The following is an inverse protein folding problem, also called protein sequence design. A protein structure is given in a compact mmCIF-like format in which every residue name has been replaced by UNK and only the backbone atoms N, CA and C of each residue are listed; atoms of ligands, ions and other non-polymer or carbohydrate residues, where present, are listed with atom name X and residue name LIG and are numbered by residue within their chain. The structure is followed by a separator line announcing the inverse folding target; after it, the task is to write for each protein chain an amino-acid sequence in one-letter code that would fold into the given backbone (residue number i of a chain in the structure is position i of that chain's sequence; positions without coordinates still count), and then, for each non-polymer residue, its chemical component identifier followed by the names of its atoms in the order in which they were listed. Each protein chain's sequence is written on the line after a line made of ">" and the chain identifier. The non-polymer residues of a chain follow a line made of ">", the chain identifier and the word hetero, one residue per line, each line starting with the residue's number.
data_IF_889670953423
#
_entry.id   IF_889670953423
#
_cell.length_a   1.000
_cell.length_b   1.000
_cell.length_c   1.000
_cell.angle_alpha   90.00
_cell.angle_beta   90.00
_cell.angle_gamma   90.00
#
_symmetry.space_group_name_H-M   'P 1'
#
loop_
_entity.id
_entity.type
_entity.pdbx_description
1 polymer ?
#
# COMPACT_ATOMS: atom_id res chain seq x y z
N UNK A 1 -15.52 -8.02 24.46
CA UNK A 1 -14.59 -7.67 23.99
C UNK A 1 -15.11 -7.67 22.33
N UNK A 2 -14.76 -7.00 21.57
CA UNK A 2 -15.17 -6.77 20.27
C UNK A 2 -13.68 -7.78 19.48
N UNK A 3 -13.89 -8.78 18.55
CA UNK A 3 -13.15 -9.47 18.03
C UNK A 3 -13.19 -8.81 16.72
N UNK A 4 -12.37 -7.89 16.13
CA UNK A 4 -11.72 -7.52 14.83
C UNK A 4 -11.54 -8.31 14.10
N UNK A 5 -12.24 -8.88 13.04
CA UNK A 5 -12.21 -9.76 12.03
C UNK A 5 -11.41 -8.93 10.89
N UNK A 6 -9.91 -9.20 10.52
CA UNK A 6 -9.33 -8.85 9.63
C UNK A 6 -10.06 -9.78 8.15
N UNK A 7 -10.85 -9.51 7.15
CA UNK A 7 -11.25 -10.02 6.20
C UNK A 7 -10.15 -10.33 5.30
N UNK A 8 -9.60 -11.70 5.24
CA UNK A 8 -8.41 -11.78 4.30
C UNK A 8 -8.55 -11.49 3.04
N UNK A 9 -7.92 -10.40 2.32
CA UNK A 9 -8.16 -9.59 1.21
C UNK A 9 -8.60 -8.38 1.59
N UNK A 10 -8.28 -7.17 1.17
CA UNK A 10 -9.14 -5.51 0.95
C UNK A 10 -8.88 -4.79 1.33
N UNK A 11 -8.09 -4.34 2.75
CA UNK A 11 -7.63 -3.04 3.18
C UNK A 11 -6.99 -2.00 3.22
N UNK A 12 -5.86 -3.11 3.04
CA UNK A 12 -4.43 -2.56 2.91
C UNK A 12 -4.12 -1.81 1.36
N UNK A 13 -4.84 -2.57 0.40
CA UNK A 13 -4.67 -2.34 -1.05
C UNK A 13 -5.53 -1.09 -1.26
N UNK A 14 -6.50 -0.60 -0.61
CA UNK A 14 -7.02 0.75 -0.62
C UNK A 14 -6.86 1.55 -0.09
N UNK A 15 -6.20 1.82 0.41
CA UNK A 15 -5.38 3.07 1.16
C UNK A 15 -4.28 3.69 0.70
N UNK A 16 -4.12 5.16 0.39
CA UNK A 16 -3.61 5.69 -0.28
C UNK A 16 -1.90 5.43 0.46
N UNK A 17 -0.58 5.45 -0.53
CA UNK A 17 0.69 5.03 -0.63
C UNK A 17 1.11 5.65 0.51
N UNK A 18 0.33 6.56 0.98
CA UNK A 18 1.19 7.72 2.61
C UNK A 18 1.51 6.70 3.73
N UNK A 19 1.31 5.59 3.77
CA UNK A 19 1.58 4.55 4.96
C UNK A 19 3.29 3.83 4.20
N UNK A 20 3.40 3.51 2.73
CA UNK A 20 4.21 2.70 2.58
C UNK A 20 5.47 2.64 2.88
N UNK A 21 5.73 4.42 3.46
CA UNK A 21 7.32 4.95 3.29
C UNK A 21 7.15 3.42 5.42
N UNK A 22 6.58 3.73 5.88
CA UNK A 22 6.28 3.44 7.29
C UNK A 22 6.17 1.91 7.20
N UNK A 23 5.82 0.99 6.15
CA UNK A 23 5.58 -0.28 6.12
C UNK A 23 6.81 -0.60 5.29
N UNK A 24 7.49 -0.04 4.55
CA UNK A 24 9.09 -0.37 3.72
C UNK A 24 9.91 -0.11 4.68
N UNK A 25 10.05 0.64 5.94
CA UNK A 25 10.91 1.19 6.68
C UNK A 25 10.79 -0.60 7.79
N UNK A 26 9.51 -0.76 8.01
CA UNK A 26 9.52 -1.49 8.89
C UNK A 26 9.95 -3.15 8.31
N UNK A 27 9.86 -3.66 7.33
CA UNK A 27 10.32 -4.55 6.78
C UNK A 27 11.62 -4.48 6.65
N UNK A 28 11.95 -3.50 6.34
CA UNK A 28 13.76 -3.21 6.14
C UNK A 28 14.40 -3.58 7.61
N UNK A 29 13.81 -3.22 8.39
CA UNK A 29 14.64 -3.10 9.73
C UNK A 29 13.98 -4.14 10.27
N UNK A 30 13.34 -5.36 10.20
CA UNK A 30 12.60 -6.52 10.61
C UNK A 30 13.61 -7.53 10.28
N UNK A 31 13.97 -7.94 8.50
CA UNK A 31 15.01 -8.78 8.21
C UNK A 31 16.48 -8.39 8.78
N UNK A 32 16.80 -7.34 8.94
CA UNK A 32 18.11 -6.88 9.61
C UNK A 32 17.92 -7.96 10.95
N UNK A 33 17.46 -8.24 11.63
CA UNK A 33 17.46 -8.45 12.92
C UNK A 33 16.68 -9.73 13.61
N UNK A 34 15.73 -10.47 12.16
CA UNK A 34 15.51 -12.00 12.42
C UNK A 34 15.56 -12.26 11.02
N UNK A 35 15.77 -13.53 10.63
CA UNK A 35 16.07 -14.40 9.82
C UNK A 35 14.88 -14.51 9.06
N UNK A 36 14.40 -14.51 7.91
CA UNK A 36 13.05 -14.57 6.95
C UNK A 36 12.15 -15.43 7.80
N UNK A 37 12.53 -16.64 7.84
CA UNK A 37 12.28 -17.55 7.97
C UNK A 37 11.29 -17.32 9.93
N UNK A 38 11.90 -16.77 10.22
CA UNK A 38 11.18 -16.54 11.52
C UNK A 38 10.17 -15.55 11.86
N UNK A 39 10.60 -14.20 10.67
CA UNK A 39 9.42 -13.26 10.87
C UNK A 39 8.14 -13.96 9.73
N UNK A 40 8.33 -15.06 8.85
CA UNK A 40 7.23 -15.65 8.19
C UNK A 40 6.22 -16.40 9.27
N UNK A 41 7.12 -16.56 10.68
CA UNK A 41 6.04 -17.63 11.53
C UNK A 41 5.21 -16.36 12.68
N UNK A 42 5.35 -15.82 12.38
CA UNK A 42 4.94 -14.64 13.06
C UNK A 42 3.56 -14.03 12.35
N UNK A 43 2.16 -13.99 13.45
CA UNK A 43 1.33 -13.95 13.40
C UNK A 43 0.64 -12.49 13.17
N UNK A 44 0.08 -12.03 11.85
CA UNK A 44 0.33 -11.07 11.16
C UNK A 44 -0.24 -9.33 11.90
N UNK A 45 -0.81 -9.84 13.20
CA UNK A 45 -1.25 -8.98 13.83
C UNK A 45 -0.07 -8.31 14.58
N UNK A 46 1.02 -9.22 14.87
CA UNK A 46 2.49 -8.51 15.09
C UNK A 46 3.22 -7.55 14.40
N UNK A 47 3.16 -7.56 13.29
CA UNK A 47 3.85 -6.55 12.01
C UNK A 47 3.38 -5.73 12.45
N UNK A 48 2.41 -5.56 12.81
CA UNK A 48 2.01 -3.60 12.25
C UNK A 48 1.52 -3.62 14.12
N UNK A 49 1.80 -3.82 14.35
CA UNK A 49 1.62 -3.18 16.53
C UNK A 49 3.36 -3.39 16.32
N UNK A 50 4.02 -3.86 16.16
CA UNK A 50 5.76 -3.53 16.57
C UNK A 50 6.11 -2.32 15.14
N UNK A 51 5.17 -1.87 14.44
CA UNK A 51 5.94 -0.10 13.95
C UNK A 51 5.63 0.68 14.61
N UNK A 52 4.82 0.77 15.48
CA UNK A 52 4.32 1.73 16.52
C UNK A 52 5.83 1.31 17.36
N UNK A 53 6.46 0.74 17.54
CA UNK A 53 7.27 0.29 19.28
C UNK A 53 8.91 -0.04 18.79
N UNK A 54 9.33 1.08 18.58
CA UNK A 54 10.91 1.58 19.04
C UNK A 54 10.97 0.96 20.20
N UNK A 55 10.44 0.16 20.97
CA UNK A 55 10.77 0.19 22.02
C UNK A 55 10.70 -1.33 22.50
N UNK A 56 12.49 -1.99 23.24
CA UNK A 56 12.67 -3.50 23.21
C UNK A 56 11.71 -4.38 23.57
N UNK A 57 11.78 -5.39 22.70
CA UNK A 57 11.19 -6.52 22.73
C UNK A 57 12.44 -7.82 22.96
N UNK A 58 12.25 -8.02 23.98
CA UNK A 58 13.08 -9.30 24.40
C UNK A 58 12.06 -10.96 24.32
N UNK A 59 11.92 -11.18 23.13
CA UNK A 59 11.16 -12.46 22.66
C UNK A 59 12.04 -13.65 23.70
N UNK A 60 11.57 -13.81 25.01
CA UNK A 60 11.69 -15.29 25.25
C UNK A 60 10.28 -15.73 25.96
N UNK A 61 9.99 -16.79 25.05
CA UNK A 61 8.69 -17.89 25.29
C UNK A 61 8.05 -17.71 26.76
N UNK A 62 6.84 -17.47 25.94
CA UNK A 62 5.53 -18.07 26.69
C UNK A 62 4.75 -17.93 25.82
N UNK A 63 3.27 -18.80 26.35
CA UNK A 63 2.41 -19.33 25.37
C UNK A 63 1.27 -17.92 25.78
N UNK A 64 0.33 -17.37 24.76
CA UNK A 64 -0.55 -16.54 25.32
C UNK A 64 -0.51 -15.19 25.84
N UNK A 65 0.40 -14.20 25.29
CA UNK A 65 1.00 -13.28 25.83
C UNK A 65 -0.71 -12.24 24.85
N UNK A 66 -1.43 -11.60 25.63
CA UNK A 66 -2.08 -10.64 25.97
C UNK A 66 -1.18 -9.19 25.65
N UNK A 67 -0.95 -8.66 24.80
CA UNK A 67 -0.12 -7.42 24.57
C UNK A 67 -1.08 -6.40 25.29
N UNK A 68 -0.92 -6.12 26.58
CA UNK A 68 -1.26 -4.53 27.43
C UNK A 68 -0.84 -3.79 26.19
N UNK A 69 -0.98 -2.64 25.60
CA UNK A 69 -0.62 -1.68 24.18
C UNK A 69 -0.92 -0.61 25.75
N UNK A 70 0.48 -0.24 26.08
CA UNK A 70 0.28 0.87 27.08
C UNK A 70 -0.49 1.89 26.25
N UNK A 71 -1.19 2.73 27.52
CA UNK A 71 -2.33 3.51 26.94
C UNK A 71 -1.21 4.86 26.68
N UNK A 72 0.03 5.31 27.09
CA UNK A 72 0.82 6.07 26.79
C UNK A 72 1.40 5.96 25.12
N UNK A 73 1.49 4.64 24.62
CA UNK A 73 1.85 4.26 22.85
C UNK A 73 0.94 4.64 21.93
N UNK A 74 -0.34 4.90 22.23
CA UNK A 74 -1.51 4.90 21.21
C UNK A 74 -1.25 6.60 20.59
N UNK A 75 -1.51 6.24 19.57
CA UNK A 75 -1.65 7.43 18.70
C UNK A 75 -2.62 8.45 19.07
N UNK A 76 -1.74 9.53 18.85
CA UNK A 76 -2.38 11.13 19.53
C UNK A 76 -4.05 11.37 19.43
N UNK A 77 -4.35 11.19 18.14
CA UNK A 77 -5.89 10.84 18.30
C UNK A 77 -6.38 9.75 19.31
N UNK A 78 -6.28 9.01 19.40
CA UNK A 78 -7.02 8.11 20.47
C UNK A 78 -7.64 8.81 21.93
N UNK A 79 -6.76 10.64 21.76
CA UNK A 79 -7.29 11.13 23.48
C UNK A 79 -8.51 12.11 23.04
N UNK A 80 -8.74 11.73 21.48
CA UNK A 80 -10.30 12.28 21.23
C UNK A 80 -11.57 11.83 21.46
N UNK A 81 -12.46 12.42 22.65
CA UNK A 81 -13.15 11.77 22.83
C UNK A 81 -14.36 11.66 22.24
N UNK A 82 -14.49 10.44 21.71
CA UNK A 82 -15.89 10.14 20.05
C UNK A 82 -16.94 9.70 21.05
N UNK A 83 -18.39 10.02 20.36
CA UNK A 83 -19.82 9.26 21.28
C UNK A 83 -19.73 8.09 21.68
N UNK A 84 -20.77 7.87 22.32
CA UNK A 84 -20.59 6.76 22.86
C UNK A 84 -21.15 5.24 21.76
N UNK A 85 -20.15 4.12 21.83
CA UNK A 85 -20.01 3.36 20.75
C UNK A 85 -19.20 3.66 19.56
N UNK A 86 -18.73 4.90 19.60
CA UNK A 86 -17.90 5.07 17.80
C UNK A 86 -16.33 4.60 18.59
N UNK A 87 -16.12 4.16 17.29
CA UNK A 87 -14.62 3.87 17.57
C UNK A 87 -13.90 4.15 16.12
N UNK A 88 -12.83 4.66 16.23
CA UNK A 88 -11.70 4.57 14.97
C UNK A 88 -11.87 3.99 14.27
N UNK A 89 -12.03 4.02 12.72
CA UNK A 89 -11.60 2.66 12.14
C UNK A 89 -10.36 2.34 11.46
N UNK A 90 -9.80 3.06 12.23
CA UNK A 90 -8.33 2.95 11.74
C UNK A 90 -7.10 3.14 12.65
N UNK A 91 -6.66 2.52 13.36
CA UNK A 91 -5.73 2.43 14.56
C UNK A 91 -4.17 2.47 13.83
N UNK A 92 -4.06 3.56 13.11
CA UNK A 92 -2.07 3.84 12.72
C UNK A 92 -2.09 5.30 13.48
N UNK A 93 -0.97 5.85 13.56
CA UNK A 93 0.07 6.73 14.12
C UNK A 93 -0.95 8.10 14.08
N UNK A 94 -1.85 8.67 13.38
CA UNK A 94 -2.74 9.39 12.94
C UNK A 94 -4.63 9.19 12.96
N UNK A 95 -4.80 8.00 12.77
CA UNK A 95 -6.50 7.58 13.03
C UNK A 95 -6.89 7.60 11.98
N UNK A 96 -6.06 7.58 10.84
CA UNK A 96 -6.17 7.99 9.63
C UNK A 96 -7.23 8.90 9.34
N UNK A 97 -7.05 10.38 10.09
CA UNK A 97 -6.87 11.82 9.59
C UNK A 97 -6.43 11.83 8.44
N UNK A 98 -7.28 12.76 7.45
CA UNK A 98 -6.66 13.09 5.99
C UNK A 98 -7.71 14.67 5.99
N UNK A 99 -7.23 15.59 6.30
CA UNK A 99 -7.43 17.16 6.51
C UNK A 99 -8.49 17.49 7.38
N UNK A 100 -8.18 16.64 8.63
CA UNK A 100 -9.21 16.83 9.82
C UNK A 100 -10.19 15.62 9.61
N UNK A 101 -10.58 15.25 8.99
CA UNK A 101 -11.34 13.78 9.01
C UNK A 101 -10.81 12.54 9.34
N UNK A 102 -11.12 11.87 10.36
CA UNK A 102 -10.96 10.28 10.40
C UNK A 102 -11.83 9.47 10.30
N UNK A 103 -12.61 8.41 9.52
CA UNK A 103 -12.85 7.25 9.26
C UNK A 103 -13.53 6.75 11.07
N UNK A 104 -14.39 6.49 11.05
CA UNK A 104 -14.89 5.78 12.60
C UNK A 104 -16.27 5.02 12.01
N UNK A 105 -16.20 3.93 13.33
CA UNK A 105 -17.17 2.91 13.27
C UNK A 105 -18.52 2.91 14.30
N UNK A 106 -19.28 2.49 14.28
CA UNK A 106 -20.57 2.00 15.05
C UNK A 106 -21.33 0.80 14.13
N UNK A 107 -21.60 -0.07 15.17
CA UNK A 107 -22.08 -1.00 14.99
C UNK A 107 -22.28 -1.52 13.72
N UNK A 108 -20.74 -1.67 13.55
CA UNK A 108 -20.59 -2.62 12.15
C UNK A 108 -20.95 -1.07 10.51
N UNK A 109 -20.80 -0.11 10.94
CA UNK A 109 -21.19 1.28 9.85
C UNK A 109 -20.32 2.07 9.85
N UNK A 110 -19.52 2.61 8.86
CA UNK A 110 -18.30 3.42 8.77
C UNK A 110 -19.10 4.89 8.75
N UNK A 111 -18.33 5.77 9.11
CA UNK A 111 -18.99 7.75 9.06
C UNK A 111 -17.48 8.16 9.52
N UNK A 112 -18.02 9.46 9.40
CA UNK A 112 -16.32 9.99 9.60
C UNK A 112 -16.34 11.05 10.72
N UNK A 113 -15.64 11.43 11.74
CA UNK A 113 -15.46 12.48 12.72
C UNK A 113 -14.02 13.21 12.42
N UNK A 114 -14.39 14.67 12.79
CA UNK A 114 -13.27 15.36 13.06
C UNK A 114 -12.56 15.49 13.95
N UNK A 115 -11.28 16.39 14.07
CA UNK A 115 -10.63 16.47 15.36
C UNK A 115 -10.60 16.58 16.60
N UNK A 116 -12.09 17.35 16.64
CA UNK A 116 -12.98 17.52 18.14
C UNK A 116 -13.50 16.13 18.36
N UNK A 117 -13.67 14.78 17.78
CA UNK A 117 -14.53 14.03 17.87
C UNK A 117 -16.08 13.71 17.27
N UNK A 118 -16.29 15.11 16.84
CA UNK A 118 -17.80 15.38 16.68
C UNK A 118 -17.84 14.64 15.25
N UNK A 119 -19.18 13.56 14.98
CA UNK A 119 -19.38 13.02 14.00
C UNK A 119 -20.04 14.13 12.57
N UNK A 120 -18.95 14.29 11.44
CA UNK A 120 -19.06 15.12 10.14
C UNK A 120 -19.88 14.40 9.29
N UNK A 121 -19.99 13.04 9.22
CA UNK A 121 -20.71 12.01 8.41
C UNK A 121 -21.00 10.80 9.27
N UNK A 122 -22.45 10.68 9.29
CA UNK A 122 -22.38 9.92 9.90
C UNK A 122 -22.38 8.08 9.98
N UNK A 123 -23.25 7.15 10.74
CA UNK A 123 -22.21 5.86 10.70
C UNK A 123 -23.18 5.14 10.13
N UNK A 124 -22.56 5.02 8.19
CA UNK A 124 -24.39 4.65 7.66
C UNK A 124 -23.94 3.62 6.37
N UNK A 125 -22.33 3.50 5.94
CA UNK A 125 -22.05 2.83 5.08
C UNK A 125 -21.57 1.53 4.84
N UNK A 126 -21.08 0.47 4.42
CA UNK A 126 -20.96 -0.92 5.22
C UNK A 126 -19.42 -0.63 4.25
N UNK A 127 -18.92 0.14 3.80
CA UNK A 127 -17.26 0.25 4.33
C UNK A 127 -16.74 1.61 4.19
N UNK A 128 -15.84 2.32 4.12
CA UNK A 128 -15.47 3.53 4.26
C UNK A 128 -13.79 3.55 4.16
N UNK A 129 -13.45 4.56 3.88
CA UNK A 129 -11.70 4.95 3.75
C UNK A 129 -11.53 6.03 3.63
N UNK A 130 -10.04 6.56 4.48
CA UNK A 130 -9.70 7.85 4.36
C UNK A 130 -9.56 8.84 2.89
N UNK A 131 -9.84 10.08 3.23
CA UNK A 131 -10.00 11.12 2.51
C UNK A 131 -8.79 10.70 1.75
N UNK A 132 -9.06 11.14 0.18
CA UNK A 132 -8.06 11.45 -0.63
C UNK A 132 -8.55 12.11 -2.07
N UNK A 133 -7.85 13.32 -2.47
CA UNK A 133 -8.04 14.29 -3.36
C UNK A 133 -9.57 14.51 -2.73
N UNK A 134 -10.02 15.27 -1.57
CA UNK A 134 -11.03 15.46 -0.80
C UNK A 134 -12.39 14.74 -1.27
N UNK A 135 -12.26 13.67 -1.64
CA UNK A 135 -12.93 12.37 -1.71
C UNK A 135 -12.49 11.06 -0.86
N UNK A 136 -13.79 10.97 -0.29
CA UNK A 136 -13.65 9.06 0.44
C UNK A 136 -14.49 8.05 -0.30
N UNK A 137 -13.59 7.14 -0.43
CA UNK A 137 -14.29 6.25 -0.89
C UNK A 137 -15.22 5.24 0.16
N UNK A 138 -16.53 5.27 -0.25
CA UNK A 138 -18.10 4.44 0.25
C UNK A 138 -18.34 3.12 -0.06
N UNK A 139 -18.50 2.16 0.38
CA UNK A 139 -19.53 0.82 -0.17
C UNK A 139 -20.96 1.15 0.48
N UNK A 140 -21.75 0.71 -1.10
CA UNK A 140 -23.06 0.85 -0.21
C UNK A 140 -24.19 -0.25 -0.98
N UNK A 141 -24.42 -1.06 -0.84
CA UNK A 141 -25.39 -1.92 -1.89
C UNK A 141 -24.67 -2.96 -2.50
N UNK A 142 -23.39 -3.22 -1.77
CA UNK A 142 -22.66 -3.83 -2.51
C UNK A 142 -21.34 -3.20 -3.60
N UNK A 143 -21.95 -2.04 -3.75
CA UNK A 143 -21.10 -0.66 -4.90
C UNK A 143 -20.31 -0.08 -4.06
N UNK A 144 -19.19 0.24 -4.78
CA UNK A 144 -18.21 1.66 -4.64
C UNK A 144 -18.55 2.90 -4.89
N UNK A 145 -18.36 3.95 -4.34
CA UNK A 145 -18.61 5.55 -4.76
C UNK A 145 -17.73 6.07 -4.23
N UNK A 146 -17.61 7.12 -4.17
CA UNK A 146 -16.97 8.78 -3.12
C UNK A 146 -18.12 9.99 -2.97
N UNK A 147 -17.83 10.10 -1.79
CA UNK A 147 -18.52 11.24 -0.83
C UNK A 147 -17.44 12.40 -0.61
N UNK A 148 -18.06 13.62 -0.68
CA UNK A 148 -17.05 14.76 -0.18
C UNK A 148 -16.73 14.91 1.05
N UNK A 149 -16.34 15.75 1.55
CA UNK A 149 -15.91 16.31 2.67
C UNK A 149 -17.56 16.74 3.96
N UNK A 150 -18.40 17.31 3.33
CA UNK A 150 -19.51 16.84 4.25
C UNK A 150 -20.72 15.76 4.02
N UNK A 151 -19.98 14.78 3.48
CA UNK A 151 -20.62 13.53 3.34
C UNK A 151 -21.87 12.98 2.55
N UNK A 152 -21.73 14.33 1.54
CA UNK A 152 -22.19 14.13 0.19
C UNK A 152 -22.15 13.38 -1.03
N UNK A 153 -22.66 12.95 -1.61
CA UNK A 153 -22.22 11.77 -2.88
C UNK A 153 -22.00 12.49 -3.78
N UNK A 154 -20.38 12.36 -4.06
CA UNK A 154 -19.55 12.78 -5.42
C UNK A 154 -19.70 12.35 -6.26
N UNK A 155 -19.85 11.00 -6.40
CA UNK A 155 -19.52 9.73 -7.28
C UNK A 155 -20.64 8.85 -6.80
N UNK A 156 -21.83 8.67 -7.78
CA UNK A 156 -22.45 7.52 -6.75
C UNK A 156 -21.86 6.64 -7.28
N UNK A 157 -22.37 4.89 -6.20
CA UNK A 157 -21.94 3.87 -6.02
C UNK A 157 -22.73 3.19 -7.28
N UNK A 158 -21.47 2.54 -7.88
CA UNK A 158 -21.65 1.66 -9.26
C UNK A 158 -20.54 0.72 -9.72
N UNK A 159 -19.29 1.31 -9.03
CA UNK A 159 -18.36 0.01 -9.03
C UNK A 159 -17.88 -1.15 -8.53
N UNK A 160 -17.80 -2.60 -8.75
CA UNK A 160 -17.57 -3.16 -8.10
C UNK A 160 -16.52 -3.11 -7.22
N UNK A 161 -15.42 -2.75 -7.73
CA UNK A 161 -14.60 -2.82 -6.82
C UNK A 161 -13.46 -0.78 -6.85
N UNK A 162 -12.91 -0.54 -5.81
CA UNK A 162 -12.33 0.54 -6.01
C UNK A 162 -11.35 0.92 -5.14
N UNK A 163 -10.44 1.75 -5.37
CA UNK A 163 -9.19 2.18 -4.73
C UNK A 163 -9.54 4.14 -4.80
N UNK A 164 -8.81 4.42 -3.48
CA UNK A 164 -8.40 6.05 -3.28
C UNK A 164 -7.85 6.63 -4.10
N UNK A 165 -7.83 7.82 -4.14
CA UNK A 165 -6.89 9.20 -5.19
C UNK A 165 -5.90 9.13 -4.86
N UNK A 166 -5.12 9.03 -5.47
CA UNK A 166 -3.80 8.99 -5.84
C UNK A 166 -2.87 9.69 -7.08
N UNK A 167 -2.22 10.72 -6.99
CA UNK A 167 -1.75 11.58 -8.29
C UNK A 167 -2.86 12.12 -9.16
N UNK A 168 -4.43 11.65 -8.75
CA UNK A 168 -5.38 12.45 -9.42
C UNK A 168 -5.92 11.31 -10.08
N UNK A 169 -5.94 9.96 -9.84
CA UNK A 169 -6.45 8.98 -10.23
C UNK A 169 -7.00 7.87 -9.33
N UNK A 170 -7.97 7.48 -9.21
CA UNK A 170 -8.28 5.89 -9.09
C UNK A 170 -8.78 5.35 -9.77
N UNK A 171 -7.79 3.23 -9.11
CA UNK A 171 -8.43 2.26 -9.63
C UNK A 171 -10.02 2.41 -9.45
N UNK A 172 -10.53 1.74 -10.65
CA UNK A 172 -11.72 1.04 -10.31
C UNK A 172 -12.02 0.07 -11.04
N UNK A 173 -13.18 -1.18 -10.75
CA UNK A 173 -13.21 -2.49 -11.46
C UNK A 173 -14.75 -2.18 -11.94
N UNK A 174 -14.82 -2.63 -13.16
CA UNK A 174 -16.70 -2.89 -14.08
C UNK A 174 -16.65 -4.12 -14.91
N UNK A 175 -17.45 -4.76 -14.92
CA UNK A 175 -17.27 -5.87 -15.21
C UNK A 175 -16.42 -6.87 -15.38
N UNK A 176 -15.33 -7.17 -14.04
CA UNK A 176 -14.29 -7.81 -13.72
C UNK A 176 -12.85 -7.22 -14.56
N UNK A 177 -12.93 -6.31 -15.00
CA UNK A 177 -11.91 -5.45 -15.62
C UNK A 177 -11.63 -4.13 -14.36
N UNK A 178 -10.20 -3.56 -14.82
CA UNK A 178 -9.59 -2.46 -14.01
C UNK A 178 -9.53 -1.53 -14.97
N UNK A 179 -9.60 -0.12 -14.40
CA UNK A 179 -9.35 1.05 -15.29
C UNK A 179 -9.35 2.25 -14.33
N UNK A 180 -9.67 3.25 -14.93
CA UNK A 180 -9.51 4.70 -13.97
C UNK A 180 -10.08 5.53 -14.21
N UNK A 181 -10.60 6.09 -12.86
CA UNK A 181 -10.84 7.57 -13.54
C UNK A 181 -10.58 8.52 -12.40
N UNK A 182 -11.24 9.96 -12.91
CA UNK A 182 -10.35 11.32 -12.86
C UNK A 182 -11.57 11.70 -11.05
N UNK A 183 -11.43 12.41 -10.42
CA UNK A 183 -12.12 13.03 -8.92
C UNK A 183 -13.66 13.87 -9.43
N UNK A 184 -13.86 13.61 -10.85
CA UNK A 184 -15.11 13.37 -11.00
C UNK A 184 -16.01 12.48 -11.54
N UNK A 185 -15.05 11.67 -11.58
CA UNK A 185 -16.06 10.08 -11.74
C UNK A 185 -15.82 9.65 -13.40
N UNK A 186 -15.09 10.37 -13.99
CA UNK A 186 -15.43 10.63 -15.47
C UNK A 186 -14.35 9.16 -15.68
N UNK A 187 -14.14 8.24 -16.23
CA UNK A 187 -13.21 7.39 -16.95
C UNK A 187 -12.10 8.38 -18.16
N UNK A 188 -11.00 8.14 -17.35
CA UNK A 188 -10.02 8.36 -17.84
C UNK A 188 -9.01 6.91 -18.80
N UNK A 189 -9.11 6.31 -18.13
CA UNK A 189 -9.09 4.90 -18.50
C UNK A 189 -9.90 3.85 -18.47
N UNK A 190 -10.47 3.74 -19.48
CA UNK A 190 -12.19 2.55 -19.84
C UNK A 190 -11.45 1.04 -18.72
N UNK A 191 -12.00 0.51 -18.08
CA UNK A 191 -11.99 -1.15 -17.96
C UNK A 191 -11.40 -1.78 -18.88
N UNK A 192 -10.18 -2.46 -18.85
CA UNK A 192 -9.37 -3.13 -20.24
C UNK A 192 -8.66 -4.32 -19.43
N UNK A 193 -7.87 -3.89 -18.48
CA UNK A 193 -7.16 -5.03 -17.81
C UNK A 193 -7.35 -5.56 -16.57
N UNK A 194 -7.25 -6.54 -16.92
CA UNK A 194 -7.54 -7.82 -15.77
C UNK A 194 -5.88 -8.10 -14.19
N UNK A 195 -5.34 -7.11 -14.93
CA UNK A 195 -3.70 -6.84 -14.18
C UNK A 195 -2.79 -5.50 -14.52
N UNK A 196 -3.46 -5.00 -13.29
CA UNK A 196 -3.01 -3.17 -13.22
C UNK A 196 -2.81 -2.97 -11.88
N UNK A 197 -1.64 -2.15 -11.60
CA UNK A 197 -0.92 -1.54 -10.32
C UNK A 197 -2.26 -1.00 -9.67
N UNK A 198 -1.89 -0.69 -8.53
CA UNK A 198 -3.34 0.12 -7.35
C UNK A 198 -3.23 1.66 -7.81
N UNK A 199 -1.82 2.17 -7.70
CA UNK A 199 -2.02 3.73 -8.07
C UNK A 199 -1.01 3.83 -9.08
N UNK A 200 -0.91 4.97 -9.60
CA UNK A 200 0.25 5.88 -10.37
C UNK A 200 1.16 5.98 -9.49
N UNK A 201 2.91 6.03 -9.67
CA UNK A 201 3.94 6.11 -8.59
C UNK A 201 4.47 7.09 -10.39
N UNK A 202 5.41 7.98 -9.77
CA UNK A 202 6.19 8.83 -10.58
C UNK A 202 5.35 9.18 -11.78
N UNK A 203 3.86 9.11 -11.71
CA UNK A 203 3.30 9.24 -13.27
C UNK A 203 2.92 8.42 -13.97
N UNK A 204 3.51 7.17 -13.30
CA UNK A 204 3.09 5.84 -14.28
C UNK A 204 2.29 4.90 -13.37
N UNK A 205 1.84 4.31 -13.66
CA UNK A 205 1.14 2.59 -13.53
C UNK A 205 1.89 1.33 -13.86
N UNK A 206 2.06 -0.04 -13.82
CA UNK A 206 2.13 -1.06 -14.47
C UNK A 206 1.36 -1.68 -14.89
N UNK A 207 1.28 -2.13 -15.95
CA UNK A 207 0.08 -3.00 -16.36
C UNK A 207 0.60 -4.32 -17.34
N UNK A 208 -0.26 -5.35 -16.79
CA UNK A 208 0.22 -6.92 -17.94
C UNK A 208 -0.85 -6.97 -18.82
N UNK A 209 0.19 -7.25 -19.71
CA UNK A 209 -0.35 -7.96 -20.66
C UNK A 209 0.83 -8.75 -22.06
N UNK A 210 -0.28 -10.01 -21.71
CA UNK A 210 -0.05 -11.62 -22.35
C UNK A 210 0.98 -11.79 -21.07
N UNK A 211 2.22 -12.46 -21.14
CA UNK A 211 2.82 -12.40 -19.89
C UNK A 211 3.82 -11.42 -19.71
N UNK A 212 3.57 -10.31 -20.35
CA UNK A 212 4.65 -9.12 -19.78
C UNK A 212 3.68 -8.11 -19.26
N UNK A 213 4.89 -7.01 -18.74
CA UNK A 213 4.56 -6.05 -17.34
C UNK A 213 4.93 -5.00 -18.48
N UNK A 214 4.47 -3.91 -18.57
CA UNK A 214 4.77 -2.68 -18.97
C UNK A 214 4.21 -1.43 -18.59
N UNK A 215 4.13 -0.44 -18.43
CA UNK A 215 3.84 1.00 -17.71
C UNK A 215 2.98 1.77 -18.82
N UNK A 216 2.09 2.38 -18.42
CA UNK A 216 0.86 3.45 -18.70
C UNK A 216 1.24 4.91 -17.62
N UNK A 217 0.91 5.57 -18.81
CA UNK A 217 0.57 7.07 -18.28
C UNK A 217 -0.73 7.31 -17.47
N UNK A 218 -0.85 8.50 -17.36
CA UNK A 218 -2.31 9.08 -16.34
C UNK A 218 -3.27 9.28 -17.60
N UNK A 219 -2.89 9.25 -19.35
CA UNK A 219 -4.01 9.06 -19.62
C UNK A 219 -4.40 8.17 -20.45
N UNK A 220 -3.51 6.95 -19.96
CA UNK A 220 -4.07 5.44 -20.39
C UNK A 220 -3.02 4.85 -21.51
N UNK A 221 -1.84 6.19 -22.02
CA UNK A 221 -1.16 5.97 -22.98
C UNK A 221 0.21 4.68 -23.02
N UNK A 222 0.45 3.88 -23.04
CA UNK A 222 1.78 3.07 -22.81
C UNK A 222 2.97 3.49 -23.38
N UNK A 223 3.66 4.02 -22.08
CA UNK A 223 4.54 4.93 -21.79
C UNK A 223 6.05 4.02 -22.02
N UNK A 224 5.99 2.67 -21.23
CA UNK A 224 6.62 1.85 -21.26
C UNK A 224 6.13 0.59 -22.15
N UNK A 225 6.73 -0.26 -23.41
CA UNK A 225 6.26 -1.35 -24.01
C UNK A 225 6.20 -2.83 -22.83
N UNK A 226 5.24 -3.49 -22.63
CA UNK A 226 5.40 -5.27 -21.95
C UNK A 226 6.41 -5.83 -22.62
N UNK A 227 7.34 -5.85 -21.89
CA UNK A 227 8.32 -6.58 -21.92
C UNK A 227 9.21 -7.16 -20.94
N UNK A 228 8.82 -7.22 -19.78
CA UNK A 228 9.55 -7.73 -18.51
C UNK A 228 8.81 -8.71 -17.69
N UNK A 229 9.48 -9.79 -17.53
CA UNK A 229 8.77 -10.94 -16.70
C UNK A 229 7.78 -11.05 -15.42
N UNK A 230 8.52 -9.26 -14.75
CA UNK A 230 7.62 -9.14 -13.53
C UNK A 230 7.91 -7.51 -13.41
N UNK A 231 7.29 -6.95 -13.04
CA UNK A 231 7.83 -5.67 -12.75
C UNK A 231 7.53 -4.85 -11.38
N UNK A 232 7.98 -4.31 -10.41
CA UNK A 232 7.32 -3.20 -9.46
C UNK A 232 6.52 -2.29 -9.75
N UNK A 233 5.74 -1.54 -8.75
CA UNK A 233 5.90 0.21 -8.93
C UNK A 233 7.11 0.78 -9.65
N UNK A 234 7.05 2.20 -9.97
CA UNK A 234 8.15 3.15 -9.81
C UNK A 234 7.93 3.93 -8.07
N UNK A 235 9.26 3.73 -7.86
CA UNK A 235 9.41 4.77 -6.43
C UNK A 235 10.42 5.29 -6.60
N UNK A 236 10.39 6.69 -5.82
CA UNK A 236 11.54 7.90 -6.33
C UNK A 236 12.16 7.51 -7.65
N UNK A 237 11.50 7.41 -8.65
CA UNK A 237 12.01 7.61 -10.04
C UNK A 237 12.38 6.04 -10.21
N UNK A 238 12.50 5.36 -9.95
CA UNK A 238 13.20 4.02 -10.14
C UNK A 238 11.94 2.79 -10.12
N UNK A 239 11.92 2.21 -10.70
CA UNK A 239 10.81 0.87 -11.11
C UNK A 239 12.20 -0.41 -11.22
N UNK A 240 11.73 -1.42 -9.99
CA UNK A 240 12.38 -2.57 -10.09
C UNK A 240 11.49 -3.63 -11.20
N UNK A 241 12.35 -4.52 -11.82
CA UNK A 241 11.68 -5.15 -12.99
C UNK A 241 13.05 -6.57 -13.61
N UNK A 242 12.21 -7.58 -13.96
CA UNK A 242 13.07 -8.93 -14.06
C UNK A 242 12.50 -9.34 -15.53
N UNK A 243 13.69 -9.94 -16.24
CA UNK A 243 13.92 -10.93 -17.14
C UNK A 243 14.47 -12.02 -16.67
N UNK A 244 14.16 -12.86 -17.84
CA UNK A 244 14.68 -14.66 -17.68
C UNK A 244 15.99 -14.29 -18.35
N UNK A 245 16.95 -15.28 -17.26
CA UNK A 245 18.19 -15.12 -17.70
C UNK A 245 18.12 -16.23 -18.39
N UNK A 246 17.90 -17.08 -19.34
CA UNK A 246 18.15 -18.21 -19.73
C UNK A 246 18.51 -19.43 -19.10
N UNK A 247 18.96 -18.71 -18.02
CA UNK A 247 19.27 -20.69 -16.51
C UNK A 247 17.73 -21.07 -16.06
N UNK A 248 18.36 -21.92 -15.49
CA UNK A 248 16.87 -22.81 -14.66
C UNK A 248 17.97 -23.12 -13.57
N UNK A 249 17.30 -23.49 -11.90
CA UNK A 249 17.67 -23.72 -11.22
C UNK A 249 17.99 -25.44 -11.71
N UNK A 250 18.19 -26.40 -10.33
CA UNK A 250 18.18 -28.09 -10.44
C UNK A 250 16.73 -28.29 -10.52
N UNK A 251 15.48 -27.46 -10.54
CA UNK A 251 14.49 -28.03 -10.61
C UNK A 251 13.65 -28.08 -11.57
N UNK A 252 14.58 -27.14 -12.64
CA UNK A 252 14.38 -26.73 -14.27
C UNK A 252 13.35 -25.59 -13.93
N UNK A 253 13.45 -24.41 -12.89
CA UNK A 253 12.53 -23.15 -12.34
C UNK A 253 13.50 -22.12 -13.30
N UNK A 254 13.23 -21.34 -14.28
CA UNK A 254 13.85 -20.04 -15.17
C UNK A 254 14.07 -19.25 -13.94
N UNK A 255 15.14 -18.83 -14.30
CA UNK A 255 15.97 -17.87 -13.12
C UNK A 255 15.62 -16.67 -14.16
N UNK A 256 15.66 -15.66 -12.57
CA UNK A 256 15.58 -14.37 -12.95
C UNK A 256 16.23 -13.33 -12.47
N UNK A 257 16.79 -12.49 -13.28
CA UNK A 257 17.40 -11.06 -12.65
C UNK A 257 16.59 -9.49 -12.23
N UNK A 258 16.66 -8.95 -11.53
CA UNK A 258 15.76 -7.75 -11.30
C UNK A 258 17.47 -6.41 -11.65
N UNK A 259 17.15 -5.79 -12.17
CA UNK A 259 17.45 -4.62 -12.34
C UNK A 259 16.35 -3.42 -12.02
N UNK A 260 17.05 -1.71 -12.43
CA UNK A 260 15.88 -1.21 -12.06
C UNK A 260 16.64 0.11 -13.20
N UNK A 261 14.55 0.19 -13.79
CA UNK A 261 14.67 1.31 -14.89
C UNK A 261 14.16 2.76 -14.38
N UNK A 262 14.16 3.18 -15.12
CA UNK A 262 13.84 5.05 -14.99
C UNK A 262 12.70 5.22 -15.89
N UNK A 263 12.01 6.30 -15.48
CA UNK A 263 10.44 6.49 -16.18
C UNK A 263 10.44 6.36 -17.71
N UNK A 264 11.23 6.30 -18.61
CA UNK A 264 11.32 6.43 -19.86
C UNK A 264 11.59 4.58 -19.87
N UNK A 265 11.85 4.00 -19.37
CA UNK A 265 12.20 2.30 -19.96
C UNK A 265 13.71 2.13 -19.99
N UNK A 266 14.44 3.15 -19.73
CA UNK A 266 15.64 2.83 -19.98
C UNK A 266 16.30 2.03 -18.31
N UNK A 267 17.02 1.13 -18.70
CA UNK A 267 17.95 0.16 -17.25
C UNK A 267 19.12 1.45 -16.95
N UNK A 268 18.89 1.51 -15.79
CA UNK A 268 19.53 2.33 -14.94
C UNK A 268 20.71 1.77 -14.25
N UNK A 269 19.92 0.73 -13.80
CA UNK A 269 20.89 -0.69 -12.78
C UNK A 269 20.47 -1.94 -13.62
N UNK A 270 21.91 -2.56 -13.84
CA UNK A 270 21.47 -3.59 -14.65
C UNK A 270 21.03 -4.56 -13.58
N UNK A 271 20.29 -5.59 -14.73
CA UNK A 271 19.67 -6.58 -14.15
C UNK A 271 20.01 -8.15 -13.72
N UNK A 272 20.80 -7.74 -12.63
CA UNK A 272 22.24 -8.91 -12.07
C UNK A 272 21.84 -9.20 -10.72
N UNK A 273 20.64 -8.61 -10.13
CA UNK A 273 20.28 -9.43 -8.82
C UNK A 273 19.52 -10.46 -8.89
N UNK A 274 19.43 -11.37 -7.80
CA UNK A 274 19.27 -12.22 -7.73
C UNK A 274 17.34 -11.71 -7.30
N UNK A 275 17.30 -10.57 -6.13
CA UNK A 275 16.37 -10.10 -5.18
C UNK A 275 16.66 -8.39 -4.72
N UNK A 276 15.36 -7.22 -5.44
CA UNK A 276 16.15 -6.33 -5.14
C UNK A 276 14.30 -5.79 -4.34
N UNK A 277 14.32 -4.50 -3.29
CA UNK A 277 13.49 -3.90 -2.72
C UNK A 277 13.35 -2.71 -3.37
N UNK A 278 12.01 -1.84 -3.10
CA UNK A 278 11.80 -0.92 -3.85
C UNK A 278 13.03 0.06 -3.33
N UNK A 279 13.55 1.67 -4.34
CA UNK A 279 13.99 2.53 -3.62
C UNK A 279 13.20 3.46 -2.93
N UNK A 280 13.97 3.61 -1.35
CA UNK A 280 13.89 4.52 -0.28
C UNK A 280 14.79 5.05 0.40
N UNK A 281 14.41 6.36 0.38
CA UNK A 281 15.42 7.26 0.80
C UNK A 281 17.07 7.28 -0.21
N UNK A 282 16.32 7.26 -1.06
CA UNK A 282 17.76 7.27 -1.70
C UNK A 282 18.20 5.83 -2.12
N UNK A 283 17.88 4.15 -1.26
CA UNK A 283 18.92 3.80 -1.00
C UNK A 283 17.41 2.39 -1.45
N UNK A 284 18.00 1.08 -1.86
CA UNK A 284 17.71 -0.32 -1.92
C UNK A 284 18.69 -1.07 -1.85
N UNK A 285 17.55 -2.18 -0.99
CA UNK A 285 18.42 -3.21 -0.26
C UNK A 285 18.64 -4.25 -1.48
N UNK A 286 19.50 -5.39 -1.84
CA UNK A 286 19.84 -6.11 -2.91
C UNK A 286 20.42 -7.33 -2.72
N UNK A 287 20.04 -8.40 -3.29
CA UNK A 287 20.39 -9.97 -2.93
C UNK A 287 21.22 -9.94 -4.54
N UNK A 288 23.27 -10.44 -4.42
CA UNK A 288 23.38 -11.16 -5.25
C UNK A 288 24.19 -12.51 -4.70
N UNK A 289 23.67 -13.41 -5.21
CA UNK A 289 24.14 -14.60 -4.47
C UNK A 289 24.05 -14.83 -3.08
N UNK A 290 25.01 -15.26 -3.25
CA UNK A 290 25.16 -15.08 -1.11
C UNK A 290 25.22 -13.65 -0.40
N UNK A 291 25.73 -12.39 -1.17
CA UNK A 291 25.69 -11.33 -0.57
C UNK A 291 24.75 -10.44 -0.78
N UNK A 292 24.56 -9.70 0.38
CA UNK A 292 23.28 -8.68 0.42
C UNK A 292 23.84 -7.62 0.83
N UNK A 293 23.67 -6.33 0.16
CA UNK A 293 23.93 -5.09 0.49
C UNK A 293 22.82 -3.78 -0.41
N UNK A 294 23.51 -2.70 0.44
CA UNK A 294 22.40 -1.41 -0.01
C UNK A 294 23.11 -1.08 -1.33
N UNK A 295 22.29 -0.12 -2.26
CA UNK A 295 22.79 0.32 -3.65
C UNK A 295 21.62 1.93 -3.46
N UNK A 296 22.27 2.97 -4.06
CA UNK A 296 21.96 3.57 -4.33
C UNK A 296 21.64 4.04 -5.60
N UNK A 297 20.92 5.00 -5.88
CA UNK A 297 20.01 4.97 -7.32
C UNK A 297 21.06 4.85 -8.78
N UNK A 298 22.18 5.10 -8.41
CA UNK A 298 22.80 4.78 -9.37
C UNK A 298 23.93 3.11 -9.67
N UNK A 299 23.27 2.38 -8.66
CA UNK A 299 23.84 0.65 -8.41
C UNK A 299 25.00 0.99 -7.79
N UNK A 300 25.63 1.82 -7.04
CA UNK A 300 27.00 1.42 -6.06
C UNK A 300 26.37 1.67 -4.52
N UNK A 301 27.07 0.64 -3.98
CA UNK A 301 27.05 0.53 -2.72
C UNK A 301 26.55 1.45 -1.90
N UNK A 302 26.52 1.41 -1.16
CA UNK A 302 25.71 2.76 -0.05
C UNK A 302 25.60 1.79 1.13
N UNK A 303 25.36 3.01 2.14
CA UNK A 303 25.03 2.23 4.09
C UNK A 303 23.53 2.44 3.44
N UNK A 304 22.98 2.18 4.58
CA UNK A 304 21.41 2.29 4.83
C UNK A 304 20.95 3.27 5.56
N UNK A 305 20.19 4.21 4.83
CA UNK A 305 19.85 5.70 5.29
C UNK A 305 19.26 5.78 6.96
N UNK A 306 19.79 6.84 7.22
CA UNK A 306 19.78 6.79 8.47
C UNK A 306 18.02 8.12 8.47
N UNK A 307 17.48 7.92 9.30
CA UNK A 307 16.15 8.21 9.71
C UNK A 307 16.94 9.73 10.91
N UNK A 308 16.99 11.16 10.10
CA UNK A 308 17.00 12.31 11.24
C UNK A 308 15.91 12.56 12.38
#
# INVERSE_FOLDING_TARGET
>A
MPQIQLSNGGIFGKFVPKYRPLVSQFWQNAEQKYHREELMKLPYKFILSAGLMLGSVALANQPSSTLTVDEESLPACTKTALPEGVEFAIIYPDCGYVDGLAPVIKEGKYGFADTTGKLVIATAYQEAHPFSNNLALYRQNGKYGYLDRTGKVAIKPQFEDAWGFWEGRAKVAQNGKYGFIDSTGKMVIKPQFEVVGDWFEDGLVLFKQGDKYGFLDKSGKVAIKPQFDSAKSFSEGLAAVTKKTGLTDAQGVPLHKFGFIDTTGKVVIELKYDLVYDFFMGASYVVDGESSYYIDKSGNRTNMPKYQ
#
